data_IF_524561795998
#
_entry.id   IF_524561795998
#
_cell.length_a   1.000
_cell.length_b   1.000
_cell.length_c   1.000
_cell.angle_alpha   90.00
_cell.angle_beta   90.00
_cell.angle_gamma   90.00
#
_symmetry.space_group_name_H-M   'P 1'
#
loop_
_entity.id
_entity.type
_entity.pdbx_description
1 polymer ?
#
# COMPACT_ATOMS: atom_id res chain seq x y z
N UNK A 1 0.05 -11.87 -40.77
CA UNK A 1 0.32 -11.22 -39.44
C UNK A 1 1.33 -10.75 -38.94
N UNK A 2 2.33 -9.73 -39.35
CA UNK A 2 4.02 -10.11 -39.16
C UNK A 2 4.52 -10.45 -37.86
N UNK A 3 5.70 -11.34 -37.70
CA UNK A 3 6.30 -11.69 -36.31
C UNK A 3 6.13 -11.12 -35.24
N UNK A 4 6.45 -9.87 -35.63
CA UNK A 4 6.50 -9.08 -34.22
C UNK A 4 5.35 -8.57 -33.99
N UNK A 5 4.17 -8.40 -34.47
CA UNK A 5 2.82 -8.22 -33.90
C UNK A 5 2.34 -9.78 -32.90
N UNK A 6 2.55 -10.67 -33.32
CA UNK A 6 2.35 -12.21 -32.80
C UNK A 6 3.28 -12.05 -31.57
N UNK A 7 4.67 -11.53 -31.76
CA UNK A 7 5.44 -11.54 -30.34
C UNK A 7 4.40 -10.39 -29.32
N UNK A 8 4.43 -9.83 -29.67
CA UNK A 8 3.70 -8.47 -28.61
C UNK A 8 2.38 -8.86 -28.06
N UNK A 9 1.33 -8.83 -29.23
CA UNK A 9 0.29 -9.60 -28.63
C UNK A 9 0.65 -10.90 -27.40
N UNK A 10 1.36 -11.90 -27.51
CA UNK A 10 1.42 -12.93 -26.66
C UNK A 10 2.25 -12.26 -25.17
N UNK A 11 2.90 -10.73 -25.55
CA UNK A 11 3.58 -10.62 -24.29
C UNK A 11 2.14 -9.74 -23.37
N UNK A 12 1.72 -8.80 -24.07
CA UNK A 12 0.77 -8.32 -23.66
C UNK A 12 -0.32 -9.66 -22.79
N UNK A 13 -0.57 -10.75 -23.35
CA UNK A 13 -1.49 -12.01 -22.52
C UNK A 13 -1.09 -12.39 -21.58
N UNK A 14 0.42 -12.52 -21.89
CA UNK A 14 1.74 -12.62 -20.75
C UNK A 14 0.80 -11.74 -19.40
N UNK A 15 1.26 -10.76 -19.90
CA UNK A 15 0.95 -9.50 -18.45
C UNK A 15 -0.40 -9.74 -17.76
N UNK A 16 -1.10 -9.30 -18.70
CA UNK A 16 -2.71 -9.51 -18.64
C UNK A 16 -3.02 -10.96 -17.65
N UNK A 17 -2.48 -12.37 -18.58
CA UNK A 17 -2.62 -13.47 -17.23
C UNK A 17 -1.94 -12.95 -15.95
N UNK A 18 -0.64 -12.99 -15.73
CA UNK A 18 -0.05 -12.60 -14.67
C UNK A 18 -0.47 -11.58 -13.57
N UNK A 19 -1.13 -10.53 -13.94
CA UNK A 19 -1.67 -9.32 -13.33
C UNK A 19 -3.38 -10.02 -12.72
N UNK A 20 -3.72 -11.30 -13.48
CA UNK A 20 -4.85 -12.05 -12.66
C UNK A 20 -4.47 -12.81 -12.15
N UNK A 21 -3.22 -13.49 -11.57
CA UNK A 21 -2.85 -14.40 -10.94
C UNK A 21 -2.97 -14.50 -9.24
N UNK A 22 -4.02 -15.33 -8.37
CA UNK A 22 -4.36 -14.97 -7.21
C UNK A 22 -2.53 -15.43 -6.62
N UNK A 23 -2.57 -14.82 -5.20
CA UNK A 23 -1.35 -15.27 -4.75
C UNK A 23 -1.70 -15.55 -3.09
N UNK A 24 -0.83 -15.73 -2.74
CA UNK A 24 -1.11 -16.16 -1.37
C UNK A 24 -0.28 -15.13 -0.30
N UNK A 25 -1.45 -14.91 1.02
CA UNK A 25 -1.05 -13.68 2.04
C UNK A 25 -0.68 -14.31 2.68
N UNK A 26 0.42 -14.32 3.33
CA UNK A 26 1.06 -14.31 5.13
C UNK A 26 0.55 -12.97 5.65
N UNK A 27 0.03 -12.86 6.43
CA UNK A 27 0.02 -11.70 7.62
C UNK A 27 1.63 -11.96 8.18
N UNK A 28 1.57 -12.88 8.77
CA UNK A 28 2.65 -12.96 10.19
C UNK A 28 3.97 -12.95 9.35
N UNK A 29 4.13 -12.96 8.16
CA UNK A 29 5.77 -12.90 7.38
C UNK A 29 5.58 -10.97 6.89
N UNK A 30 4.41 -10.61 6.70
CA UNK A 30 4.18 -9.27 6.60
C UNK A 30 4.64 -8.18 7.86
N UNK A 31 4.11 -8.75 9.24
CA UNK A 31 4.13 -8.48 10.73
C UNK A 31 5.87 -8.17 10.74
N UNK A 32 5.79 -9.59 10.64
CA UNK A 32 7.44 -9.71 10.87
C UNK A 32 8.53 -9.00 10.67
N UNK A 33 8.01 -8.68 8.96
CA UNK A 33 9.03 -7.93 8.13
C UNK A 33 8.74 -6.44 8.37
N UNK A 34 7.89 -5.77 8.60
CA UNK A 34 7.93 -4.49 9.47
C UNK A 34 8.48 -3.89 10.44
N UNK A 35 7.78 -5.26 11.49
CA UNK A 35 8.49 -4.84 13.26
C UNK A 35 9.47 -4.99 12.72
N UNK A 36 10.79 -5.92 12.53
CA UNK A 36 11.45 -6.04 12.41
C UNK A 36 12.89 -5.17 11.79
N UNK A 37 12.46 -4.27 10.43
CA UNK A 37 13.02 -3.03 9.73
C UNK A 37 12.44 -1.70 9.95
N UNK A 38 11.97 -1.78 10.95
CA UNK A 38 11.25 -0.30 11.15
C UNK A 38 12.74 0.25 11.80
N UNK A 39 12.98 1.35 11.81
CA UNK A 39 13.88 2.27 12.75
C UNK A 39 13.05 2.76 14.03
N UNK A 40 13.57 3.39 14.60
CA UNK A 40 13.56 4.52 15.99
C UNK A 40 12.65 5.23 15.90
N UNK A 41 13.06 5.87 14.68
CA UNK A 41 12.34 7.46 13.97
C UNK A 41 11.86 7.47 12.53
N UNK A 42 11.00 8.69 11.90
CA UNK A 42 10.88 8.14 10.78
C UNK A 42 11.39 8.60 9.82
N UNK A 43 11.26 8.05 8.36
CA UNK A 43 12.65 8.16 7.73
C UNK A 43 11.84 8.87 6.27
N UNK A 44 10.78 9.18 6.50
CA UNK A 44 9.88 9.16 5.22
C UNK A 44 9.12 8.44 4.45
N UNK A 45 9.64 7.26 4.54
CA UNK A 45 9.44 6.12 3.35
C UNK A 45 8.82 4.87 4.16
N UNK A 46 7.72 5.50 4.93
CA UNK A 46 6.62 4.59 5.04
C UNK A 46 5.55 3.86 4.56
N UNK A 47 5.53 4.38 2.92
CA UNK A 47 5.31 3.19 1.59
C UNK A 47 5.65 2.26 1.13
N UNK A 48 7.40 2.53 1.30
CA UNK A 48 8.46 1.72 0.79
C UNK A 48 7.82 0.87 1.90
N UNK A 49 7.77 0.98 3.17
CA UNK A 49 8.71 -0.01 4.02
C UNK A 49 7.06 -1.14 4.19
N UNK A 50 6.14 -0.62 4.45
CA UNK A 50 5.10 -1.20 3.97
C UNK A 50 5.09 -2.18 2.39
N UNK A 51 5.04 -1.19 1.27
CA UNK A 51 5.13 -2.48 0.22
C UNK A 51 6.62 -3.55 0.20
N UNK A 52 7.39 -3.62 1.53
CA UNK A 52 8.04 -4.82 1.22
C UNK A 52 7.81 -5.58 2.03
N UNK A 53 6.86 -5.03 3.08
CA UNK A 53 6.28 -6.08 4.16
C UNK A 53 5.42 -6.80 3.35
N UNK A 54 4.46 -6.28 2.59
CA UNK A 54 3.32 -6.65 1.72
C UNK A 54 4.18 -7.82 1.11
N UNK A 55 5.00 -7.89 -0.13
CA UNK A 55 5.70 -9.01 -0.77
C UNK A 55 6.62 -9.59 0.35
N UNK A 56 7.05 -9.52 0.94
CA UNK A 56 7.38 -10.64 2.00
C UNK A 56 6.20 -11.76 2.77
N UNK A 57 4.85 -11.18 2.73
CA UNK A 57 3.67 -11.75 2.83
C UNK A 57 3.20 -12.30 1.63
N UNK A 58 3.60 -12.13 -0.08
CA UNK A 58 3.29 -12.28 -0.72
C UNK A 58 2.44 -12.03 -1.59
N UNK A 59 2.09 -10.77 -1.22
CA UNK A 59 1.31 -9.97 -1.63
C UNK A 59 2.26 -8.40 -2.67
N UNK A 60 2.69 -8.98 -3.83
CA UNK A 60 3.24 -7.81 -4.70
C UNK A 60 2.19 -6.52 -5.35
N UNK A 61 2.59 -5.60 -4.63
CA UNK A 61 2.22 -4.46 -4.86
C UNK A 61 3.25 -3.44 -5.60
N UNK A 62 3.17 -2.13 -6.22
CA UNK A 62 3.92 -1.22 -6.83
C UNK A 62 4.43 -0.44 -5.58
N UNK A 63 5.15 -0.05 -6.07
CA UNK A 63 5.51 1.23 -5.14
C UNK A 63 4.83 2.49 -5.36
N UNK A 64 4.16 2.88 -4.71
CA UNK A 64 2.92 4.13 -4.55
C UNK A 64 3.15 5.26 -3.62
N UNK A 65 2.64 5.70 -3.76
CA UNK A 65 2.20 7.20 -2.57
C UNK A 65 1.36 6.16 -1.77
N UNK A 66 1.62 6.60 -0.42
CA UNK A 66 0.82 6.50 1.15
C UNK A 66 -1.00 6.49 1.04
N UNK A 67 -1.35 7.60 0.10
CA UNK A 67 -2.63 7.67 -0.15
C UNK A 67 -3.22 7.05 -1.11
N UNK A 68 -2.33 6.08 -2.20
CA UNK A 68 -3.20 5.53 -3.04
C UNK A 68 -3.56 4.11 -2.93
N UNK A 69 -2.98 3.51 -1.87
CA UNK A 69 -3.27 1.80 -1.23
C UNK A 69 -4.72 2.21 -0.74
N UNK A 70 -5.46 3.42 -0.43
CA UNK A 70 -6.83 3.52 -0.26
C UNK A 70 -7.73 2.63 -1.23
N UNK A 71 -7.26 3.03 -2.96
CA UNK A 71 -7.91 2.60 -4.25
C UNK A 71 -7.04 1.25 -4.30
N UNK A 72 -5.67 1.03 -4.17
CA UNK A 72 -4.79 -0.59 -4.65
C UNK A 72 -5.40 -1.74 -3.46
N UNK A 73 -5.34 -1.12 -2.32
CA UNK A 73 -5.56 -2.43 -1.50
C UNK A 73 -6.99 -3.59 -1.22
N UNK A 74 -8.04 -2.72 -1.63
CA UNK A 74 -9.20 -3.34 -2.21
C UNK A 74 -9.08 -4.29 -3.47
N UNK A 75 -8.29 -4.09 -4.70
CA UNK A 75 -8.08 -4.47 -5.47
C UNK A 75 -6.87 -5.86 -5.49
N UNK A 76 -6.32 -5.85 -4.47
CA UNK A 76 -5.84 -6.86 -4.02
C UNK A 76 -6.48 -7.80 -2.89
N UNK A 77 -7.68 -7.37 -2.81
CA UNK A 77 -8.49 -8.31 -1.98
C UNK A 77 -8.56 -8.22 -0.11
N UNK A 78 -8.10 -6.98 -0.26
CA UNK A 78 -8.32 -6.06 1.35
C UNK A 78 -9.49 -5.63 1.20
N UNK A 79 -10.06 -6.11 2.68
CA UNK A 79 -11.41 -4.98 2.88
C UNK A 79 -10.68 -3.95 4.11
N UNK A 80 -12.05 -2.85 3.53
CA UNK A 80 -12.00 -1.78 4.33
C UNK A 80 -12.90 -2.19 5.87
N UNK A 81 -12.63 -2.25 6.41
CA UNK A 81 -12.58 -2.22 7.79
C UNK A 81 -13.49 -0.92 8.46
N UNK A 82 -14.57 -0.47 8.84
CA UNK A 82 -15.20 0.69 9.73
C UNK A 82 -14.91 0.82 10.42
N UNK A 83 -15.01 2.45 10.52
CA UNK A 83 -14.09 3.04 11.94
C UNK A 83 -15.11 2.87 13.18
N UNK A 84 -16.03 2.57 12.64
CA UNK A 84 -17.34 2.92 14.27
C UNK A 84 -17.26 1.41 14.92
N UNK A 85 -16.46 1.60 16.14
CA UNK A 85 -16.27 0.31 16.95
C UNK A 85 -15.05 -0.68 16.77
N UNK A 86 -14.24 0.08 15.81
CA UNK A 86 -12.96 -0.59 15.31
C UNK A 86 -11.99 -0.78 16.59
N UNK A 87 -11.43 -2.01 16.53
CA UNK A 87 -10.31 -2.10 17.19
C UNK A 87 -9.38 -3.34 16.30
N UNK A 88 -7.75 -2.27 16.31
CA UNK A 88 -7.21 -3.04 15.69
C UNK A 88 -6.84 -4.34 15.77
N UNK A 89 -6.40 -5.33 15.23
CA UNK A 89 -5.93 -6.56 14.94
C UNK A 89 -4.66 -6.37 14.03
N UNK A 90 -3.85 -7.61 14.50
CA UNK A 90 -2.47 -8.06 13.73
C UNK A 90 -2.48 -8.17 12.74
N UNK A 91 -2.10 -7.17 11.37
CA UNK A 91 -1.65 -7.29 10.33
C UNK A 91 -2.60 -6.09 9.36
N UNK A 92 -3.64 -5.46 9.93
CA UNK A 92 -4.53 -4.38 9.63
C UNK A 92 -3.23 -3.01 9.00
N UNK A 93 -3.92 -2.87 8.25
CA UNK A 93 -3.38 -1.73 7.18
C UNK A 93 -3.76 -0.64 7.32
N UNK A 94 -3.69 0.69 8.18
CA UNK A 94 -4.12 2.23 7.71
C UNK A 94 -3.22 2.94 6.85
N UNK A 95 -4.45 3.73 5.92
CA UNK A 95 -3.71 4.34 4.82
C UNK A 95 -4.37 5.95 5.64
N UNK A 96 -3.76 7.02 5.16
CA UNK A 96 -4.26 8.01 5.96
C UNK A 96 -3.78 8.91 4.53
N UNK A 97 -4.93 10.05 4.76
CA UNK A 97 -5.35 10.82 3.02
C UNK A 97 -3.50 11.90 3.25
N UNK A 98 -3.44 12.31 1.94
CA UNK A 98 -2.66 14.13 2.07
C UNK A 98 -3.09 14.41 2.99
N UNK A 99 -2.51 16.22 3.82
CA UNK A 99 -2.57 16.58 4.13
C UNK A 99 -1.58 18.15 4.28
N UNK A 100 -1.75 19.08 4.80
CA UNK A 100 -1.21 20.49 4.45
C UNK A 100 0.87 20.22 4.32
N UNK A 101 0.81 19.11 5.24
CA UNK A 101 2.42 18.61 6.20
C UNK A 101 2.84 17.86 4.90
N UNK A 102 1.98 17.19 4.66
CA UNK A 102 2.68 15.28 3.68
C UNK A 102 1.38 15.22 2.05
N UNK A 103 2.29 15.47 1.25
CA UNK A 103 1.37 15.15 0.06
C UNK A 103 1.29 13.75 -0.33
N UNK A 104 2.37 13.19 0.27
CA UNK A 104 2.00 11.07 0.11
C UNK A 104 1.23 10.76 1.05
N UNK A 105 1.01 10.96 2.00
CA UNK A 105 -0.43 10.57 3.15
C UNK A 105 0.38 10.01 3.82
N UNK A 106 -0.15 8.92 4.88
CA UNK A 106 0.68 7.53 5.21
C UNK A 106 -0.06 7.02 5.79
N UNK A 107 1.04 5.64 5.71
CA UNK A 107 0.74 4.07 5.70
C UNK A 107 1.40 3.35 6.91
N UNK A 108 0.72 2.32 7.76
CA UNK A 108 0.88 1.78 8.61
C UNK A 108 0.81 0.05 8.61
N UNK A 109 1.16 -0.61 9.39
CA UNK A 109 0.97 -1.82 10.00
C UNK A 109 0.55 -2.36 11.17
N UNK A 110 -0.52 -2.50 11.58
CA UNK A 110 -0.41 -2.95 13.09
C UNK A 110 0.23 -4.10 13.35
N UNK A 111 1.12 -3.89 14.12
CA UNK A 111 1.59 -5.52 14.74
C UNK A 111 1.37 -6.28 15.44
N UNK A 112 0.19 -5.81 16.57
CA UNK A 112 -0.24 -6.44 17.41
C UNK A 112 -0.46 -5.43 19.00
N UNK A 113 0.48 -4.77 18.66
CA UNK A 113 0.76 -3.97 19.95
C UNK A 113 0.90 -2.53 19.60
N UNK A 114 1.08 -2.02 18.06
CA UNK A 114 1.35 -0.62 17.95
C UNK A 114 1.30 -0.37 16.27
N UNK A 115 1.14 0.28 15.97
CA UNK A 115 1.15 0.56 14.32
C UNK A 115 2.37 1.31 14.06
N UNK A 116 3.22 0.42 12.50
CA UNK A 116 4.51 -0.11 12.54
C UNK A 116 4.48 0.41 10.81
N UNK A 117 5.10 1.43 10.64
CA UNK A 117 5.65 2.10 9.26
C UNK A 117 7.09 1.50 9.12
N UNK A 118 7.85 2.91 8.84
CA UNK A 118 9.49 2.94 8.55
C UNK A 118 10.11 3.07 10.18
N UNK A 119 9.30 3.70 10.22
CA UNK A 119 9.27 3.27 12.51
C UNK A 119 7.95 3.22 13.24
N UNK A 120 8.21 3.27 14.46
CA UNK A 120 7.46 2.80 15.39
C UNK A 120 6.69 3.56 15.92
N UNK A 121 5.10 3.81 15.69
CA UNK A 121 3.92 4.11 16.16
C UNK A 121 3.59 4.32 17.84
N UNK A 122 3.66 5.83 18.20
CA UNK A 122 2.70 5.72 19.58
C UNK A 122 1.19 5.37 19.28
N UNK A 123 0.81 5.91 18.29
CA UNK A 123 -0.99 5.77 17.79
C UNK A 123 -1.56 5.52 16.59
N UNK A 124 -2.51 5.43 15.93
CA UNK A 124 -2.91 5.25 14.46
C UNK A 124 -2.24 6.44 13.80
N UNK A 125 -2.12 7.65 14.34
CA UNK A 125 -1.60 9.12 13.83
C UNK A 125 -0.26 9.29 14.29
N UNK A 126 0.54 8.82 13.00
CA UNK A 126 2.15 9.30 13.44
C UNK A 126 1.92 11.05 14.03
N UNK A 127 1.56 11.65 13.85
CA UNK A 127 1.28 13.22 14.14
C UNK A 127 -0.43 13.82 14.67
N UNK A 128 -0.04 14.95 15.17
CA UNK A 128 -1.22 15.58 15.41
C UNK A 128 -2.18 16.10 14.63
N UNK A 129 -1.34 16.54 13.40
CA UNK A 129 -2.06 16.64 12.12
C UNK A 129 -2.37 16.29 11.44
N UNK A 130 -2.17 14.46 11.17
CA UNK A 130 -3.31 13.55 11.18
C UNK A 130 -4.57 13.47 11.52
N UNK A 131 -4.60 13.58 12.66
CA UNK A 131 -5.60 13.33 14.01
C UNK A 131 -6.56 14.19 13.79
N UNK A 132 -6.36 15.37 13.06
CA UNK A 132 -7.38 16.42 13.09
C UNK A 132 -7.90 16.57 11.63
N UNK A 133 -7.23 15.89 10.75
CA UNK A 133 -7.84 15.70 9.03
C UNK A 133 -8.76 14.59 9.55
N UNK A 134 -8.61 13.58 9.96
CA UNK A 134 -9.48 12.44 10.15
C UNK A 134 -9.60 11.72 8.82
N UNK A 135 -10.03 10.86 8.61
CA UNK A 135 -10.09 9.99 7.17
C UNK A 135 -9.28 9.13 7.09
N UNK A 136 -8.92 8.58 8.02
CA UNK A 136 -8.26 7.16 8.21
C UNK A 136 -8.88 6.57 7.79
N UNK A 137 -8.43 5.10 6.58
CA UNK A 137 -9.09 4.10 6.14
C UNK A 137 -8.35 3.04 6.71
N UNK A 138 -9.18 1.84 7.11
CA UNK A 138 -8.27 0.44 7.48
C UNK A 138 -8.61 -0.55 7.16
N UNK A 139 -7.90 -1.15 6.55
CA UNK A 139 -7.91 -2.47 5.17
C UNK A 139 -7.21 -3.57 6.31
N UNK A 140 -7.72 -4.78 6.10
CA UNK A 140 -8.00 -6.44 6.39
C UNK A 140 -7.76 -7.00 5.88
N UNK A 141 -6.62 -8.14 5.45
CA UNK A 141 -6.54 -9.13 5.04
C UNK A 141 -6.59 -10.53 5.30
N UNK A 142 -7.13 -11.29 5.53
CA UNK A 142 -7.07 -12.87 5.91
C UNK A 142 -5.99 -13.57 5.65
N UNK A 143 -4.95 -14.24 6.28
CA UNK A 143 -3.86 -15.41 5.79
C UNK A 143 -4.96 -16.54 4.27
N UNK A 144 -4.05 -16.58 3.27
CA UNK A 144 -4.66 -17.01 2.32
C UNK A 144 -4.66 -16.65 1.16
N UNK A 145 -5.35 -17.15 -0.07
CA UNK A 145 -4.89 -16.88 -1.23
C UNK A 145 -6.55 -16.37 -1.49
N UNK A 146 -5.76 -14.85 -2.43
CA UNK A 146 -6.23 -13.58 -2.53
C UNK A 146 -5.90 -13.91 -4.42
N UNK A 147 -7.65 -13.09 -4.79
CA UNK A 147 -7.64 -12.84 -6.33
C UNK A 147 -6.79 -11.60 -6.59
N UNK A 148 -6.09 -10.86 -7.23
CA UNK A 148 -6.22 -9.80 -7.94
C UNK A 148 -7.25 -9.11 -8.53
N UNK A 149 -7.82 -8.40 -8.53
CA UNK A 149 -9.24 -7.47 -9.36
C UNK A 149 -8.27 -6.50 -9.44
N UNK A 150 -7.38 -6.36 -10.43
CA UNK A 150 -6.44 -5.47 -11.10
C UNK A 150 -7.23 -4.54 -12.24
N UNK A 151 -8.33 -3.92 -12.30
CA UNK A 151 -8.46 -3.45 -13.16
C UNK A 151 -8.01 -1.51 -12.83
N UNK A 152 -6.61 -1.45 -13.38
CA UNK A 152 -6.36 -0.25 -13.10
C UNK A 152 -6.22 0.19 -14.71
N UNK A 153 -7.51 1.40 -14.38
CA UNK A 153 -7.85 1.84 -15.75
C UNK A 153 -6.42 3.16 -16.30
N UNK A 154 -6.38 3.06 -17.39
CA UNK A 154 -5.11 4.18 -18.02
C UNK A 154 -5.36 5.30 -17.47
N UNK A 155 -6.64 5.77 -16.71
CA UNK A 155 -6.64 7.41 -15.98
C UNK A 155 -5.85 7.06 -14.69
N UNK A 156 -5.79 5.70 -13.80
CA UNK A 156 -5.15 5.71 -12.50
C UNK A 156 -3.48 5.64 -12.55
N UNK A 157 -3.29 5.31 -13.99
CA UNK A 157 -1.49 5.48 -14.63
C UNK A 157 -1.67 6.72 -14.78
N UNK A 158 -1.92 8.13 -15.41
CA UNK A 158 -1.37 8.85 -15.83
C UNK A 158 -1.59 9.51 -14.10
N UNK A 159 -2.76 9.66 -12.99
CA UNK A 159 -2.62 10.01 -11.66
C UNK A 159 -1.41 9.54 -11.40
N UNK A 160 -1.42 8.57 -11.37
CA UNK A 160 0.29 8.22 -10.34
C UNK A 160 1.72 8.82 -11.17
N UNK A 161 2.12 8.56 -12.22
CA UNK A 161 2.67 9.66 -12.85
C UNK A 161 2.74 10.82 -12.46
N UNK A 162 1.44 11.76 -12.38
CA UNK A 162 1.32 12.69 -12.56
C UNK A 162 2.03 13.31 -11.03
N UNK A 163 1.82 12.59 -10.24
CA UNK A 163 1.70 12.42 -8.84
C UNK A 163 3.17 12.77 -8.06
N UNK A 164 3.58 11.40 -8.82
CA UNK A 164 5.36 11.00 -8.96
C UNK A 164 6.20 12.49 -9.61
N UNK A 165 5.70 12.94 -10.34
CA UNK A 165 6.21 14.54 -11.36
C UNK A 165 6.26 15.47 -10.22
N UNK A 166 5.25 15.70 -9.40
CA UNK A 166 4.35 16.77 -8.74
C UNK A 166 5.47 17.04 -7.23
N UNK A 167 5.35 15.38 -6.96
CA UNK A 167 6.59 15.43 -5.68
C UNK A 167 8.08 15.51 -6.03
N UNK A 168 8.55 15.19 -7.21
CA UNK A 168 9.64 15.61 -7.56
C UNK A 168 10.38 16.74 -7.88
N UNK A 169 9.45 17.41 -8.27
CA UNK A 169 9.58 19.17 -8.48
C UNK A 169 9.54 20.02 -6.98
N UNK A 170 9.08 18.88 -6.15
CA UNK A 170 8.72 19.86 -4.75
C UNK A 170 10.50 19.91 -3.85
N UNK A 171 10.87 18.99 -4.23
CA UNK A 171 12.03 18.37 -3.79
C UNK A 171 13.47 19.29 -4.49
N UNK A 172 13.56 20.79 -3.56
CA UNK A 172 14.56 21.60 -3.50
C UNK A 172 15.60 20.90 -3.00
N UNK A 173 16.74 20.66 -3.97
CA UNK A 173 18.07 20.12 -3.68
C UNK A 173 18.95 21.46 -2.85
#
# INVERSE_FOLDING_TARGET
MKKKTKVFIIAIAVILIWNHLPYHYDNEKTVAYVTSHSAPKSRSMCAWYVMKAMWCGGCRVGLIPAYAYEKTLPQMGFEEIPSKGYKPMKGDISVLPQNEHSSFGHIAIYDGEQWVSDFKQKSLYPSSTYKENGHEKIFRADDGWHWKHVWTSPRDWYGWVESLVRGFNKIKF
#
